data_IF_510954696513
#
_entry.id   IF_510954696513
#
_cell.length_a   1.000
_cell.length_b   1.000
_cell.length_c   1.000
_cell.angle_alpha   90.00
_cell.angle_beta   90.00
_cell.angle_gamma   90.00
#
_symmetry.space_group_name_H-M   'P 1'
#
loop_
_entity.id
_entity.type
_entity.pdbx_description
1 polymer ?
#
# COMPACT_ATOMS: atom_id res chain seq x y z
N UNK A 1 -22.21 23.20 -29.08
CA UNK A 1 -22.13 23.58 -27.92
C UNK A 1 -20.86 23.33 -27.34
N UNK A 2 -20.04 24.41 -27.98
CA UNK A 2 -18.09 24.69 -27.45
C UNK A 2 -18.02 24.88 -26.02
N UNK A 3 -16.67 24.83 -25.66
CA UNK A 3 -16.16 24.63 -24.78
C UNK A 3 -15.41 26.41 -24.93
N UNK A 4 -16.13 27.06 -23.78
CA UNK A 4 -14.95 28.49 -23.35
C UNK A 4 -14.30 28.68 -22.32
N UNK A 5 -12.73 28.54 -22.34
CA UNK A 5 -11.95 29.07 -21.33
C UNK A 5 -11.86 30.72 -20.91
N UNK A 6 -11.77 30.84 -19.95
CA UNK A 6 -11.17 32.30 -19.48
C UNK A 6 -9.23 31.80 -19.96
N UNK A 7 -9.00 32.71 -20.40
CA UNK A 7 -7.47 32.81 -20.56
C UNK A 7 -6.84 33.79 -19.50
N UNK A 8 -6.18 33.86 -18.49
CA UNK A 8 -5.88 35.17 -17.89
C UNK A 8 -4.42 34.92 -17.97
N UNK A 9 -3.28 35.80 -18.61
CA UNK A 9 -1.69 36.06 -18.44
C UNK A 9 -1.18 36.38 -16.70
N UNK A 10 -1.00 35.30 -16.61
CA UNK A 10 0.10 35.24 -15.36
C UNK A 10 0.42 33.95 -15.41
N UNK A 11 1.63 33.53 -15.96
CA UNK A 11 2.70 32.77 -16.26
C UNK A 11 3.16 32.81 -14.13
N UNK A 12 2.54 31.35 -13.94
CA UNK A 12 3.07 30.94 -12.32
C UNK A 12 2.89 29.60 -12.26
N UNK A 13 3.84 28.73 -12.60
CA UNK A 13 4.24 27.48 -12.43
C UNK A 13 3.02 26.47 -12.19
N UNK A 14 2.11 26.21 -13.65
CA UNK A 14 1.65 24.92 -13.04
C UNK A 14 2.11 24.24 -12.46
N UNK A 15 2.99 24.04 -11.21
CA UNK A 15 3.15 22.78 -10.27
C UNK A 15 1.91 21.89 -10.19
N UNK A 16 2.24 21.01 -11.21
CA UNK A 16 0.92 20.07 -11.29
C UNK A 16 0.56 19.55 -9.70
N UNK A 17 -0.92 19.51 -9.71
CA UNK A 17 -1.84 18.99 -8.32
C UNK A 17 -1.19 17.22 -8.39
N UNK A 18 0.15 17.15 -7.93
CA UNK A 18 0.64 16.06 -7.69
C UNK A 18 0.34 15.56 -6.71
N UNK A 19 -1.29 14.45 -6.24
CA UNK A 19 -1.99 14.31 -5.33
C UNK A 19 -0.74 13.01 -4.64
N UNK A 20 -0.03 13.19 -3.64
CA UNK A 20 0.62 12.12 -3.09
C UNK A 20 0.01 11.39 -2.13
N UNK A 21 -0.06 10.44 -2.51
CA UNK A 21 -0.42 9.29 -1.45
C UNK A 21 0.63 8.81 -0.94
N UNK A 22 0.78 9.52 0.12
CA UNK A 22 2.28 8.87 1.18
C UNK A 22 1.73 7.23 1.73
N UNK A 23 1.98 6.18 1.63
CA UNK A 23 2.66 5.11 2.40
C UNK A 23 1.83 4.99 3.53
N UNK A 24 2.93 6.05 4.54
CA UNK A 24 2.36 6.12 5.53
C UNK A 24 0.71 6.45 6.32
N UNK A 25 0.51 7.38 5.09
CA UNK A 25 -0.98 7.88 5.14
C UNK A 25 -2.31 6.18 5.33
N UNK A 26 -1.92 5.65 4.08
CA UNK A 26 -2.41 4.13 3.79
C UNK A 26 -2.38 3.36 5.02
N UNK A 27 -1.21 3.05 6.13
CA UNK A 27 -0.63 2.84 6.94
C UNK A 27 -1.71 2.78 8.09
N UNK A 28 -1.84 4.10 8.73
CA UNK A 28 -2.43 5.03 9.68
C UNK A 28 -3.82 4.71 9.45
N UNK A 29 -4.50 4.98 8.04
CA UNK A 29 -6.07 4.67 8.03
C UNK A 29 -6.14 3.50 7.83
N UNK A 30 -5.38 2.00 7.46
CA UNK A 30 -5.95 1.15 7.92
C UNK A 30 -5.89 0.26 9.86
N UNK A 31 -4.52 0.74 10.45
CA UNK A 31 -4.82 0.37 11.75
C UNK A 31 -5.74 1.38 12.54
N UNK A 32 -6.50 2.16 11.78
CA UNK A 32 -7.70 3.00 12.52
C UNK A 32 -8.63 2.40 12.26
N UNK A 33 -9.26 1.74 10.77
CA UNK A 33 -10.29 0.60 10.18
C UNK A 33 -9.87 -0.24 11.09
N UNK A 34 -9.13 -1.32 11.45
CA UNK A 34 -8.95 -2.19 12.61
C UNK A 34 -9.12 -2.00 13.80
N UNK A 35 -8.61 -1.02 14.48
CA UNK A 35 -9.40 -0.40 15.75
C UNK A 35 -10.46 -0.23 15.80
N UNK A 36 -11.23 0.46 14.87
CA UNK A 36 -12.76 0.88 14.60
C UNK A 36 -13.46 -0.37 14.68
N UNK A 37 -13.03 -1.29 13.60
CA UNK A 37 -13.72 -2.75 13.65
C UNK A 37 -13.79 -3.51 14.79
N UNK A 38 -12.18 -3.29 15.64
CA UNK A 38 -12.35 -4.29 16.45
C UNK A 38 -13.40 -4.06 17.85
N UNK A 39 -13.72 -2.76 18.09
CA UNK A 39 -14.95 -2.37 19.10
C UNK A 39 -15.66 -2.33 18.27
N UNK A 40 -15.98 -2.23 16.95
CA UNK A 40 -17.36 -2.31 16.73
C UNK A 40 -18.04 -3.98 16.82
N UNK A 41 -17.11 -4.79 16.64
CA UNK A 41 -17.30 -6.47 16.53
C UNK A 41 -17.95 -6.49 18.43
N UNK A 42 -16.72 -6.07 19.36
CA UNK A 42 -17.09 -6.61 20.17
C UNK A 42 -18.44 -6.08 21.03
N UNK A 43 -18.71 -4.99 20.50
CA UNK A 43 -20.29 -4.27 21.32
C UNK A 43 -21.03 -4.99 20.22
N UNK A 44 -20.86 -5.35 19.18
CA UNK A 44 -22.01 -6.38 18.44
C UNK A 44 -22.17 -7.40 19.40
N UNK A 45 -20.94 -8.15 19.64
CA UNK A 45 -21.34 -9.25 20.49
C UNK A 45 -21.49 -9.00 21.83
N UNK A 46 -21.66 -8.21 22.17
CA UNK A 46 -22.08 -8.30 23.85
C UNK A 46 -23.71 -7.97 23.45
N UNK A 47 -23.94 -6.95 22.54
CA UNK A 47 -25.50 -6.26 22.46
C UNK A 47 -25.78 -8.01 21.76
N UNK A 48 -25.15 -8.62 20.61
CA UNK A 48 -25.82 -10.11 20.29
C UNK A 48 -26.21 -11.13 21.46
N UNK A 49 -25.48 -11.46 21.88
CA UNK A 49 -25.30 -12.15 23.35
C UNK A 49 -26.62 -11.29 24.32
N UNK A 50 -26.86 -10.12 24.78
CA UNK A 50 -28.24 -9.31 25.50
C UNK A 50 -29.17 -9.86 24.94
N UNK A 51 -29.47 -9.66 23.39
CA UNK A 51 -30.47 -9.86 22.89
C UNK A 51 -30.86 -11.73 22.61
N UNK A 52 -30.25 -12.51 22.76
CA UNK A 52 -30.01 -13.97 23.09
C UNK A 52 -30.68 -13.87 24.34
N UNK A 53 -30.27 -13.34 25.20
CA UNK A 53 -30.33 -13.97 26.45
C UNK A 53 -31.98 -13.22 26.79
N UNK A 54 -32.49 -11.88 26.52
CA UNK A 54 -33.72 -11.61 26.82
C UNK A 54 -34.76 -12.38 25.47
N UNK A 55 -34.26 -13.20 24.25
CA UNK A 55 -35.00 -13.85 23.79
C UNK A 55 -35.41 -15.29 24.23
N UNK A 56 -34.16 -15.72 25.37
CA UNK A 56 -34.70 -16.76 26.31
C UNK A 56 -35.27 -16.99 27.27
N UNK A 57 -35.45 -15.87 28.09
CA UNK A 57 -36.18 -15.34 29.40
C UNK A 57 -37.32 -15.23 29.49
N UNK A 58 -37.27 -13.95 28.83
CA UNK A 58 -38.65 -12.60 28.12
C UNK A 58 -39.59 -13.09 27.44
N UNK A 59 -39.40 -13.94 25.95
CA UNK A 59 -39.83 -14.20 25.26
C UNK A 59 -40.50 -15.85 25.06
N UNK A 60 -41.82 -16.01 24.75
CA UNK A 60 -42.58 -17.24 24.40
C UNK A 60 -41.60 -17.63 23.70
N UNK A 61 -41.18 -19.17 23.77
CA UNK A 61 -40.22 -19.97 23.04
C UNK A 61 -40.76 -19.90 21.37
N UNK A 62 -41.88 -19.88 21.15
CA UNK A 62 -41.89 -19.75 19.70
C UNK A 62 -41.88 -18.69 18.90
N UNK A 63 -42.34 -17.70 19.41
CA UNK A 63 -42.14 -16.49 19.25
C UNK A 63 -40.30 -15.90 18.81
N UNK A 64 -39.67 -16.89 20.50
CA UNK A 64 -38.46 -16.25 20.44
C UNK A 64 -37.93 -16.97 19.16
N UNK A 65 -38.11 -18.11 18.73
CA UNK A 65 -37.50 -18.55 17.69
C UNK A 65 -37.84 -17.97 16.60
N UNK A 66 -39.24 -17.38 16.03
CA UNK A 66 -38.98 -16.36 15.08
C UNK A 66 -38.43 -15.51 14.65
N UNK A 67 -37.91 -14.76 16.08
CA UNK A 67 -37.19 -13.57 15.88
C UNK A 67 -35.92 -14.55 15.65
N UNK A 68 -35.43 -15.40 16.49
CA UNK A 68 -34.19 -15.50 16.12
C UNK A 68 -33.75 -15.96 14.53
N UNK A 69 -34.90 -16.76 13.79
CA UNK A 69 -34.66 -16.79 12.28
C UNK A 69 -34.83 -15.54 11.69
N UNK A 70 -35.33 -14.00 12.01
CA UNK A 70 -35.67 -13.31 11.80
C UNK A 70 -33.77 -11.98 11.43
N UNK A 71 -33.57 -12.28 12.92
CA UNK A 71 -32.18 -11.58 13.22
C UNK A 71 -30.91 -12.36 12.94
N UNK A 72 -30.85 -13.34 12.85
CA UNK A 72 -29.70 -14.76 12.86
C UNK A 72 -28.98 -13.97 11.24
N UNK A 73 -29.51 -13.74 10.17
CA UNK A 73 -28.79 -13.32 9.14
C UNK A 73 -28.66 -12.32 8.87
N UNK A 74 -29.35 -11.11 9.90
CA UNK A 74 -28.26 -9.85 9.65
C UNK A 74 -27.09 -9.96 10.67
N UNK A 75 -27.26 -10.55 11.97
CA UNK A 75 -26.17 -10.67 13.00
C UNK A 75 -25.00 -11.00 11.61
N UNK A 76 -24.83 -12.16 11.09
CA UNK A 76 -24.48 -12.90 10.39
C UNK A 76 -23.55 -12.01 9.00
N UNK A 77 -24.33 -11.17 8.83
CA UNK A 77 -24.31 -9.94 7.65
C UNK A 77 -22.97 -8.89 8.48
N UNK A 78 -23.55 -9.15 9.54
CA UNK A 78 -22.76 -7.59 10.21
C UNK A 78 -21.56 -8.45 10.29
N UNK A 79 -21.20 -9.69 11.02
CA UNK A 79 -20.02 -10.20 10.99
C UNK A 79 -18.97 -9.78 10.12
N UNK A 80 -19.73 -10.75 8.35
CA UNK A 80 -19.07 -10.68 7.54
C UNK A 80 -18.39 -9.01 6.78
N UNK A 81 -19.54 -8.07 7.31
CA UNK A 81 -18.76 -6.59 7.19
C UNK A 81 -17.54 -6.55 7.52
N UNK A 82 -17.43 -7.41 8.75
CA UNK A 82 -16.38 -6.79 9.89
C UNK A 82 -15.42 -7.59 9.36
N UNK A 83 -15.26 -8.69 8.54
CA UNK A 83 -14.37 -9.32 8.16
C UNK A 83 -13.47 -8.53 6.73
N UNK A 84 -14.49 -8.48 5.74
CA UNK A 84 -14.33 -7.47 4.87
C UNK A 84 -13.32 -6.32 4.86
N UNK A 85 -13.75 -5.66 6.09
CA UNK A 85 -13.61 -4.71 6.73
C UNK A 85 -11.49 -4.60 7.07
N UNK A 86 -11.60 -5.95 7.83
CA UNK A 86 -9.75 -6.34 8.22
C UNK A 86 -9.67 -7.02 6.87
N UNK A 87 -10.31 -7.56 6.39
CA UNK A 87 -9.24 -7.51 4.66
C UNK A 87 -8.68 -6.67 4.11
N UNK A 88 -9.59 -5.32 4.10
CA UNK A 88 -9.38 -4.25 3.00
C UNK A 88 -8.43 -3.40 4.05
N UNK A 89 -8.27 -3.28 5.15
CA UNK A 89 -7.21 -2.77 5.84
C UNK A 89 -5.82 -3.76 5.83
N UNK A 90 -5.53 -4.96 5.40
CA UNK A 90 -4.70 -5.57 5.55
C UNK A 90 -4.30 -5.63 4.21
N UNK A 91 -5.00 -5.56 3.11
CA UNK A 91 -5.14 -4.75 1.54
C UNK A 91 -4.24 -3.99 1.24
N UNK A 92 -4.63 -2.85 2.30
CA UNK A 92 -3.71 -1.22 2.61
C UNK A 92 -2.51 -1.41 2.74
N UNK A 93 -2.13 -2.12 3.93
CA UNK A 93 -1.22 -2.35 4.40
C UNK A 93 0.00 -3.23 3.43
N UNK A 94 -0.36 -3.98 2.42
CA UNK A 94 0.05 -4.53 1.66
C UNK A 94 0.36 -3.56 0.49
N UNK A 95 -0.69 -2.41 0.02
CA UNK A 95 -0.35 -1.77 -1.13
C UNK A 95 0.76 -0.93 -0.48
N UNK A 96 0.92 0.28 1.21
CA UNK A 96 2.15 0.59 1.37
C UNK A 96 3.47 -0.19 1.51
N UNK A 97 3.15 -1.00 1.41
CA UNK A 97 4.74 -1.96 1.52
C UNK A 97 4.65 -2.09 -0.19
N UNK A 98 4.06 -2.50 -0.93
CA UNK A 98 4.33 -2.31 -1.98
C UNK A 98 5.51 -0.89 -2.60
N UNK A 99 4.42 0.22 -2.43
CA UNK A 99 4.90 1.16 -2.88
C UNK A 99 6.15 1.72 -2.21
N UNK A 100 6.80 1.32 -0.92
CA UNK A 100 7.40 1.47 -0.52
C UNK A 100 8.67 0.85 -1.43
N UNK A 101 8.78 -0.47 -1.62
CA UNK A 101 9.40 -1.62 -2.30
C UNK A 101 9.65 -0.76 -3.55
N UNK A 102 9.01 -0.19 -4.56
CA UNK A 102 8.88 -0.01 -5.62
C UNK A 102 9.58 1.17 -5.59
N UNK A 103 9.33 2.39 -4.40
CA UNK A 103 10.45 3.44 -4.36
C UNK A 103 11.58 3.11 -3.69
N UNK A 104 11.99 2.19 -3.14
CA UNK A 104 13.37 1.36 -3.13
C UNK A 104 14.14 0.85 -4.35
N UNK A 105 12.99 0.11 -5.18
CA UNK A 105 13.64 -0.03 -6.62
C UNK A 105 14.35 0.45 -7.53
N UNK A 106 13.50 1.65 -7.88
CA UNK A 106 13.53 2.85 -8.37
C UNK A 106 14.44 3.96 -8.04
N UNK A 107 14.69 4.02 -6.91
CA UNK A 107 15.88 4.76 -5.98
C UNK A 107 17.34 3.95 -6.43
N UNK A 108 17.06 3.09 -6.34
CA UNK A 108 18.18 1.54 -6.35
C UNK A 108 18.81 1.98 -7.96
N UNK A 109 17.84 1.51 -8.72
CA UNK A 109 17.62 2.03 -10.57
C UNK A 109 18.03 3.06 -10.89
N UNK A 110 18.28 3.83 -10.27
CA UNK A 110 18.73 5.61 -10.21
C UNK A 110 20.01 6.10 -9.81
N UNK A 111 20.21 5.07 -9.38
CA UNK A 111 21.99 5.68 -7.94
C UNK A 111 22.69 5.54 -9.70
N UNK A 112 23.60 6.71 -9.69
CA UNK A 112 24.78 6.73 -10.58
C UNK A 112 25.74 6.03 -10.43
N UNK A 113 25.90 5.09 -11.38
CA UNK A 113 27.07 4.16 -11.66
C UNK A 113 28.61 5.42 -10.88
N UNK A 114 29.11 4.42 -9.82
CA UNK A 114 30.12 5.38 -9.22
C UNK A 114 31.23 6.20 -10.43
N UNK A 115 31.29 7.02 -10.20
CA UNK A 115 32.06 8.48 -11.69
C UNK A 115 33.25 7.57 -11.79
N UNK A 116 33.19 6.84 -12.57
CA UNK A 116 35.16 6.75 -12.61
C UNK A 116 35.35 8.13 -13.46
N UNK A 117 35.97 8.32 -12.43
CA UNK A 117 36.57 10.37 -12.90
C UNK A 117 37.41 9.97 -13.75
N UNK A 118 37.67 10.95 -15.02
CA UNK A 118 39.18 11.41 -15.43
C UNK A 118 40.34 11.16 -15.18
N UNK A 119 41.21 10.27 -15.44
CA UNK A 119 42.52 10.40 -15.50
C UNK A 119 42.74 10.88 -16.94
N UNK A 120 43.09 12.40 -16.57
CA UNK A 120 44.07 13.24 -17.45
C UNK A 120 45.21 13.87 -16.74
N UNK A 121 46.06 13.04 -17.82
CA UNK A 121 47.21 13.73 -17.23
C UNK A 121 48.78 13.13 -18.06
N UNK A 122 48.65 13.39 -19.58
CA UNK A 122 50.01 13.84 -20.14
C UNK A 122 51.33 12.90 -20.07
N UNK A 123 51.83 11.93 -20.82
CA UNK A 123 53.06 11.63 -21.49
C UNK A 123 53.16 10.96 -22.53
N UNK A 124 54.04 10.65 -23.35
CA UNK A 124 53.93 10.67 -24.82
C UNK A 124 54.63 9.46 -25.00
N UNK A 125 54.40 9.14 -26.33
CA UNK A 125 54.58 7.91 -27.41
C UNK A 125 55.87 7.15 -26.77
N UNK A 126 55.76 5.89 -26.52
CA UNK A 126 57.14 4.74 -26.79
C UNK A 126 57.57 5.02 -28.14
N UNK A 127 59.14 5.32 -28.09
CA UNK A 127 59.57 5.11 -29.30
C UNK A 127 60.13 3.78 -29.84
N UNK A 128 60.04 3.10 -31.12
CA UNK A 128 60.55 1.79 -31.68
C UNK A 128 61.53 1.37 -31.31
N UNK A 129 61.89 -0.02 -31.13
CA UNK A 129 62.92 -0.93 -30.86
C UNK A 129 62.90 -1.94 -29.90
N UNK A 130 62.39 -2.78 -30.46
CA UNK A 130 63.90 -3.92 -31.13
C UNK A 130 63.34 -5.01 -30.33
N UNK A 131 63.17 -6.65 -31.09
CA UNK A 131 63.44 -8.25 -30.90
C UNK A 131 63.06 -8.52 -29.40
N UNK A 132 62.37 -9.65 -29.44
CA UNK A 132 62.78 -10.91 -28.29
C UNK A 132 61.71 -11.87 -28.26
N UNK A 133 62.29 -12.70 -29.36
CA UNK A 133 61.38 -14.29 -29.06
C UNK A 133 60.91 -14.81 -27.67
N UNK A 134 60.36 -15.50 -28.35
CA UNK A 134 59.30 -16.73 -27.69
C UNK A 134 57.74 -16.71 -27.00
N UNK A 135 57.14 -17.93 -28.02
CA UNK A 135 56.80 -18.98 -27.90
C UNK A 135 55.11 -19.29 -26.42
N UNK A 136 54.09 -18.94 -26.87
CA UNK A 136 53.50 -20.18 -27.25
C UNK A 136 52.88 -21.46 -25.90
N UNK A 137 51.77 -21.77 -25.56
CA UNK A 137 51.09 -22.62 -25.36
C UNK A 137 50.07 -22.22 -23.47
N UNK A 138 48.93 -22.52 -24.33
CA UNK A 138 47.69 -22.49 -23.45
C UNK A 138 47.69 -24.30 -22.67
N UNK A 139 47.27 -23.90 -21.67
CA UNK A 139 45.66 -24.94 -21.28
C UNK A 139 44.49 -24.09 -21.01
#
# INVERSE_FOLDING_TARGET
>A
MGFIRPVGPTDSSSSANVVSYSPEHMRQTAARILAEVHNASQQHTTTWQQVQNWLNTEVDPEWADVMRACLAPYAQRLHASYAWLTDLAQALFAAADFLNATDENLTNAFQPLPRLCPLDSTTPFPPSALAGSGSFTFP
#
